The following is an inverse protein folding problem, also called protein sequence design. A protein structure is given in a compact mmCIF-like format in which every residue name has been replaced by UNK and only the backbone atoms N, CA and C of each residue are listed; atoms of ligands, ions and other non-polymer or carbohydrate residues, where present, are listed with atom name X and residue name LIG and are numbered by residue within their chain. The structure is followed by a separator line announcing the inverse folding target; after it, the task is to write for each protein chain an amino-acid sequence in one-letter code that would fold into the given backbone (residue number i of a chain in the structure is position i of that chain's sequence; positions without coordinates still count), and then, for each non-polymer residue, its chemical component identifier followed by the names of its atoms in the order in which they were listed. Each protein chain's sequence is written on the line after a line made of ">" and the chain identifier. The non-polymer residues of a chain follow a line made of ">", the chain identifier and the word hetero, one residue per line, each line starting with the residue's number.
data_IF_299831419450
#
_entry.id   IF_299831419450
#
_cell.length_a   1.000
_cell.length_b   1.000
_cell.length_c   1.000
_cell.angle_alpha   90.00
_cell.angle_beta   90.00
_cell.angle_gamma   90.00
#
_symmetry.space_group_name_H-M   'P 1'
#
loop_
_entity.id
_entity.type
_entity.pdbx_description
1 polymer ?
#
# COMPACT_ATOMS: atom_id res chain seq x y z
N UNK A 1 2.22 -4.70 6.04
CA UNK A 1 2.11 -3.20 6.59
C UNK A 1 1.88 -2.79 8.18
N UNK A 2 2.10 -1.01 8.05
CA UNK A 2 1.85 -1.01 9.37
C UNK A 2 -0.05 -0.79 9.55
N UNK A 3 -0.13 0.07 8.79
CA UNK A 3 -1.64 0.52 8.86
C UNK A 3 -2.47 1.35 7.40
N UNK A 4 -3.34 1.13 7.11
CA UNK A 4 -4.41 1.44 6.16
C UNK A 4 -5.36 2.69 6.35
N UNK A 5 -5.28 3.69 6.14
CA UNK A 5 -6.78 4.41 6.29
C UNK A 5 -6.95 4.93 4.79
N UNK A 6 -8.48 5.30 4.65
CA UNK A 6 -8.74 5.84 3.55
C UNK A 6 -10.18 7.35 3.61
N UNK A 7 -10.50 7.78 2.73
CA UNK A 7 -11.00 8.62 2.80
C UNK A 7 -11.94 9.10 1.36
N UNK A 8 -13.15 9.16 1.13
CA UNK A 8 -14.28 9.41 2.16
C UNK A 8 -14.51 8.21 3.41
N UNK A 9 -15.29 7.86 3.90
CA UNK A 9 -15.66 6.72 5.04
C UNK A 9 -16.77 6.21 4.57
N UNK A 10 -17.98 6.22 3.26
CA UNK A 10 -18.36 5.98 2.74
C UNK A 10 -18.13 6.54 1.03
N UNK A 11 -17.45 6.33 0.26
CA UNK A 11 -17.25 6.56 -1.18
C UNK A 11 -18.56 5.86 -1.86
N UNK A 12 -18.98 6.78 -3.28
CA UNK A 12 -19.86 5.86 -3.67
C UNK A 12 -19.33 5.84 -5.51
N UNK A 13 -19.73 5.03 -5.86
CA UNK A 13 -19.16 4.24 -7.37
C UNK A 13 -18.95 5.41 -8.08
N UNK A 14 -18.22 5.36 -8.56
CA UNK A 14 -17.49 6.47 -9.64
C UNK A 14 -16.27 7.64 -9.00
N UNK A 15 -16.98 7.67 -7.30
CA UNK A 15 -15.95 8.33 -6.80
C UNK A 15 -14.67 8.31 -6.44
N UNK A 16 -13.94 9.47 -6.28
CA UNK A 16 -12.34 8.67 -5.93
C UNK A 16 -12.21 8.56 -4.18
N UNK A 17 -11.43 7.55 -4.00
CA UNK A 17 -10.91 7.20 -2.76
C UNK A 17 -9.20 7.62 -2.52
N UNK A 18 -9.26 8.16 -1.45
CA UNK A 18 -7.69 8.45 -0.69
C UNK A 18 -7.43 7.45 0.03
N UNK A 19 -6.16 6.87 -0.15
CA UNK A 19 -5.78 5.77 0.85
C UNK A 19 -4.11 6.33 1.20
N UNK A 20 -3.94 6.24 2.56
CA UNK A 20 -2.76 6.20 3.09
C UNK A 20 -2.22 5.03 3.74
N UNK A 21 -1.36 4.75 2.74
CA UNK A 21 -0.67 3.12 3.40
C UNK A 21 0.74 3.66 4.02
N UNK A 22 0.80 3.21 5.02
CA UNK A 22 1.95 3.11 6.01
C UNK A 22 2.86 1.91 5.40
N UNK A 23 3.91 1.80 5.42
CA UNK A 23 4.79 0.56 5.23
C UNK A 23 6.22 0.86 6.06
N UNK A 24 6.08 0.10 6.39
CA UNK A 24 7.57 -0.40 7.80
C UNK A 24 8.35 -1.50 7.79
N UNK A 25 9.91 -1.21 7.48
CA UNK A 25 11.04 -1.70 7.53
C UNK A 25 10.99 -2.62 9.07
N UNK A 26 10.30 -4.23 9.07
CA UNK A 26 10.51 -4.49 10.56
C UNK A 26 12.29 -5.20 10.64
N UNK A 27 12.80 -5.27 9.14
CA UNK A 27 13.96 -6.10 9.54
C UNK A 27 15.36 -5.33 10.66
N UNK A 28 16.24 -5.84 10.49
CA UNK A 28 17.25 -5.53 10.89
C UNK A 28 18.53 -4.46 10.00
N UNK A 29 17.91 -4.61 8.58
CA UNK A 29 18.79 -4.19 7.54
C UNK A 29 17.98 -3.12 6.58
N UNK A 30 18.56 -2.77 6.05
CA UNK A 30 18.19 -1.47 5.78
C UNK A 30 17.16 -1.94 4.27
N UNK A 31 15.92 -1.30 3.81
CA UNK A 31 15.64 -2.06 2.74
C UNK A 31 15.85 -1.09 1.61
N UNK A 32 16.43 -1.70 0.22
CA UNK A 32 16.72 -1.08 -1.01
C UNK A 32 15.08 -0.48 -1.57
N UNK A 33 15.68 0.05 -2.70
CA UNK A 33 14.43 -0.01 -3.72
C UNK A 33 13.39 -0.89 -3.91
N UNK A 34 12.15 -0.19 -3.49
CA UNK A 34 10.82 -1.06 -3.58
C UNK A 34 9.80 -0.38 -4.27
N UNK A 35 8.40 -1.22 -4.13
CA UNK A 35 7.06 -1.29 -4.87
C UNK A 35 5.91 -1.56 -4.10
N UNK A 36 5.44 -0.44 -3.69
CA UNK A 36 4.19 -0.03 -2.98
C UNK A 36 3.03 -0.17 -4.07
N UNK A 37 2.08 -1.23 -4.06
CA UNK A 37 0.83 -1.31 -4.95
C UNK A 37 -0.55 -1.60 -4.75
N UNK A 38 -1.05 -0.52 -4.48
CA UNK A 38 -2.58 -0.42 -4.92
C UNK A 38 -3.23 -0.34 -5.74
N UNK A 39 -4.49 -1.95 -5.16
CA UNK A 39 -4.75 -2.36 -6.42
C UNK A 39 -6.57 -2.50 -6.05
N UNK A 40 -7.33 -2.03 -7.00
CA UNK A 40 -8.87 -2.80 -6.66
C UNK A 40 -9.30 -3.61 -7.44
N UNK A 41 -10.67 -3.58 -7.74
CA UNK A 41 -11.13 -4.40 -8.64
C UNK A 41 -11.17 -4.40 -10.11
N UNK A 42 -10.49 -2.86 -10.88
CA UNK A 42 -10.36 -2.33 -11.96
C UNK A 42 -8.82 -1.91 -12.22
N UNK A 43 -8.82 -0.22 -11.34
CA UNK A 43 -7.07 0.41 -11.43
C UNK A 43 -6.19 -0.37 -10.46
N UNK A 44 -5.09 0.24 -11.02
CA UNK A 44 -3.91 0.20 -9.81
C UNK A 44 -3.18 0.80 -10.11
N UNK A 45 -2.33 1.50 -9.04
CA UNK A 45 -1.64 2.70 -8.62
C UNK A 45 -0.12 2.38 -8.32
N UNK A 46 0.98 1.94 -9.16
CA UNK A 46 2.61 2.07 -8.06
C UNK A 46 2.80 3.43 -7.16
N UNK A 47 3.63 2.95 -6.30
CA UNK A 47 4.78 4.52 -5.88
C UNK A 47 5.94 3.41 -5.81
N UNK A 48 6.83 4.34 -5.91
CA UNK A 48 8.49 3.81 -5.56
C UNK A 48 8.71 4.36 -4.20
N UNK A 49 9.76 3.61 -3.53
CA UNK A 49 10.11 3.86 -2.39
C UNK A 49 11.51 3.71 -2.43
N UNK A 50 12.41 4.47 -2.52
CA UNK A 50 13.94 4.83 -3.10
C UNK A 50 15.00 3.68 -1.59
N UNK A 51 14.61 3.81 -0.94
CA UNK A 51 14.97 3.39 0.72
C UNK A 51 14.18 3.92 1.68
N UNK A 52 14.22 2.42 2.70
CA UNK A 52 13.76 2.37 4.09
C UNK A 52 14.39 1.85 4.91
N UNK A 53 15.54 2.53 5.84
CA UNK A 53 15.64 2.17 6.50
C UNK A 53 15.39 1.12 7.79
N UNK A 54 15.98 0.18 8.69
CA UNK A 54 15.89 -0.30 9.58
C UNK A 54 15.11 0.11 10.67
N UNK A 55 13.49 -0.68 10.82
CA UNK A 55 12.66 -0.03 12.00
C UNK A 55 12.10 1.46 11.50
N UNK A 56 12.53 1.94 10.55
CA UNK A 56 11.63 2.95 10.20
C UNK A 56 10.53 2.72 9.27
N UNK A 57 9.07 4.30 9.04
CA UNK A 57 8.14 4.10 8.20
C UNK A 57 8.15 4.92 7.26
N UNK A 58 7.25 4.73 6.49
CA UNK A 58 6.64 6.07 5.25
C UNK A 58 5.50 5.11 4.85
N UNK A 59 5.28 6.27 4.91
CA UNK A 59 3.47 6.60 4.60
C UNK A 59 3.37 7.29 3.04
N UNK A 60 2.80 6.19 2.34
CA UNK A 60 2.09 6.76 0.43
C UNK A 60 1.13 6.75 0.56
N UNK A 61 0.35 7.65 -0.41
CA UNK A 61 -1.35 8.45 -0.68
C UNK A 61 -1.31 7.91 -1.90
N UNK A 62 -2.68 7.45 -2.04
CA UNK A 62 -2.68 6.55 -3.39
C UNK A 62 -4.44 7.47 -3.43
N UNK A 63 -4.57 7.08 -5.01
CA UNK A 63 -6.11 7.63 -5.35
C UNK A 63 -6.79 6.79 -6.34
N UNK A 64 -7.54 5.84 -5.70
CA UNK A 64 -8.31 5.05 -7.07
C UNK A 64 -9.85 5.52 -6.43
N UNK A 65 -10.87 4.76 -7.96
CA UNK A 65 -12.20 5.18 -7.93
C UNK A 65 -12.78 4.00 -7.56
N UNK A 66 -13.88 3.98 -6.74
CA UNK A 66 -14.66 3.27 -6.44
C UNK A 66 -15.65 2.80 -8.24
N UNK A 67 -15.26 1.53 -8.45
CA UNK A 67 -15.47 0.82 -9.29
C UNK A 67 -17.14 0.19 -9.21
N UNK A 68 -17.11 -0.69 -7.69
CA UNK A 68 -18.00 -1.41 -7.46
C UNK A 68 -18.85 -1.50 -5.80
N UNK A 69 -19.63 -1.61 -5.94
CA UNK A 69 -19.99 -1.58 -4.21
C UNK A 69 -20.42 -3.27 -4.09
N UNK A 70 -19.97 -3.92 -2.81
CA UNK A 70 -18.39 -3.64 -2.15
C UNK A 70 -17.57 -3.99 -3.05
N UNK A 71 -16.19 -3.70 -3.01
CA UNK A 71 -15.51 -3.55 -3.81
C UNK A 71 -13.78 -3.75 -2.67
N UNK A 72 -13.22 -4.65 -2.83
CA UNK A 72 -11.94 -4.67 -1.95
C UNK A 72 -10.72 -4.35 -2.43
N UNK A 73 -10.06 -3.46 -1.88
CA UNK A 73 -8.66 -2.93 -2.26
C UNK A 73 -7.40 -3.50 -1.42
N UNK A 74 -6.26 -3.99 -1.73
CA UNK A 74 -5.51 -4.56 -1.54
C UNK A 74 -4.11 -3.78 -1.71
N UNK A 75 -3.61 -3.41 -0.75
CA UNK A 75 -2.44 -2.78 -0.67
C UNK A 75 -1.26 -3.57 -0.29
N UNK A 76 0.04 -3.99 -1.07
CA UNK A 76 1.40 -4.75 -1.36
C UNK A 76 2.54 -3.79 -1.53
N UNK A 77 3.09 -4.45 -0.32
CA UNK A 77 4.59 -3.73 -0.46
C UNK A 77 5.50 -4.77 -1.16
N UNK A 78 6.94 -4.01 -1.49
CA UNK A 78 7.58 -4.70 -2.58
C UNK A 78 7.09 -5.71 -3.28
N UNK A 79 6.21 -5.44 -4.62
CA UNK A 79 5.42 -6.42 -5.30
C UNK A 79 6.49 -7.39 -6.19
N UNK A 80 7.64 -6.67 -6.40
CA UNK A 80 8.86 -7.41 -7.01
C UNK A 80 9.81 -8.58 -5.87
N UNK A 81 9.18 -8.66 -4.90
CA UNK A 81 9.72 -9.59 -3.88
C UNK A 81 11.21 -9.49 -3.92
N UNK A 82 11.75 -8.31 -3.86
CA UNK A 82 13.37 -8.03 -3.79
C UNK A 82 14.19 -7.78 -2.20
N UNK A 83 12.74 -7.37 -1.10
CA UNK A 83 13.27 -7.66 0.28
C UNK A 83 12.37 -8.52 1.12
N UNK A 84 12.99 -9.52 1.54
CA UNK A 84 12.26 -10.91 2.18
C UNK A 84 12.23 -9.76 3.57
N UNK A 85 10.66 -9.22 3.59
CA UNK A 85 10.01 -9.34 5.06
C UNK A 85 9.11 -10.18 5.40
N UNK A 86 9.46 -10.82 6.27
CA UNK A 86 9.28 -12.05 7.33
C UNK A 86 8.19 -12.31 7.72
N UNK A 87 7.02 -11.52 6.99
CA UNK A 87 5.89 -11.40 7.77
C UNK A 87 4.17 -11.14 6.68
N UNK A 88 4.25 -11.93 5.67
CA UNK A 88 3.05 -11.97 4.81
C UNK A 88 2.48 -11.76 5.25
N UNK A 89 1.58 -12.20 6.57
CA UNK A 89 0.63 -12.29 7.12
C UNK A 89 -0.34 -11.25 7.64
N UNK A 90 -0.04 -10.29 7.53
CA UNK A 90 -0.54 -9.04 8.02
C UNK A 90 -1.48 -8.60 6.86
N UNK A 91 -2.63 -9.28 5.95
CA UNK A 91 -3.24 -8.84 5.42
C UNK A 91 -4.62 -8.13 6.00
#
# INVERSE_FOLDING_TARGET
>A
MDSITHTPPSPMIGGTITFHVTVRNQGAANAGSFVVRLQGAGPLQDSSVGSLFAGATVTRTFALPLSTSPETFTATADVFNHVAETHEANN
#
